data_IF_224268665832
#
_entry.id   IF_224268665832
#
_cell.length_a   1.000
_cell.length_b   1.000
_cell.length_c   1.000
_cell.angle_alpha   90.00
_cell.angle_beta   90.00
_cell.angle_gamma   90.00
#
_symmetry.space_group_name_H-M   'P 1'
#
loop_
_entity.id
_entity.type
_entity.pdbx_description
1 polymer ?
#
# COMPACT_ATOMS: atom_id res chain seq x y z
N UNK A 1 -12.00 -3.18 18.13
CA UNK A 1 -10.65 -2.04 17.95
C UNK A 1 -9.64 -2.90 17.69
N UNK A 2 -9.73 -3.47 15.97
CA UNK A 2 -8.37 -3.86 14.89
C UNK A 2 -7.62 -2.67 15.66
N UNK A 3 -6.37 -3.08 16.03
CA UNK A 3 -5.32 -2.37 15.81
C UNK A 3 -4.44 -2.59 14.86
N UNK A 4 -4.51 -1.90 13.83
CA UNK A 4 -3.35 -1.63 12.40
C UNK A 4 -1.52 -1.64 13.82
N UNK A 5 -1.23 -3.11 13.29
CA UNK A 5 0.07 -3.50 13.82
C UNK A 5 1.17 -2.58 13.16
N UNK A 6 1.96 -1.48 13.44
CA UNK A 6 3.04 -1.09 12.62
C UNK A 6 4.09 -1.81 13.03
N UNK A 7 4.72 -2.23 11.90
CA UNK A 7 6.01 -3.13 11.76
C UNK A 7 6.72 -1.56 11.28
N UNK A 8 8.12 -1.02 12.53
CA UNK A 8 8.72 -0.15 12.07
C UNK A 8 10.39 -0.69 12.07
N UNK A 9 10.78 -0.98 10.62
CA UNK A 9 11.67 -1.62 10.34
C UNK A 9 12.52 -0.34 9.98
N UNK A 10 13.58 0.02 10.38
CA UNK A 10 14.78 1.02 10.26
C UNK A 10 15.97 0.27 9.88
N UNK A 11 16.07 0.36 8.26
CA UNK A 11 16.73 -0.01 7.77
C UNK A 11 18.16 0.30 7.36
N UNK A 12 19.79 0.05 8.41
CA UNK A 12 20.66 0.19 8.15
C UNK A 12 21.33 -0.61 7.15
N UNK A 13 21.53 -0.31 5.80
CA UNK A 13 22.85 -1.38 5.05
C UNK A 13 23.84 -0.20 5.44
N UNK A 14 25.30 -1.49 5.80
CA UNK A 14 26.30 -0.88 5.58
C UNK A 14 27.01 -1.03 4.27
N UNK A 15 27.69 0.04 3.95
CA UNK A 15 27.85 0.46 2.64
C UNK A 15 29.07 -0.29 2.25
N UNK A 16 29.21 -1.32 2.47
CA UNK A 16 30.11 -2.48 1.86
C UNK A 16 29.51 -3.44 1.15
N UNK A 17 29.46 -3.59 0.11
CA UNK A 17 30.13 -4.84 -0.84
C UNK A 17 29.12 -4.86 -2.70
N UNK A 18 30.06 -4.87 -3.60
CA UNK A 18 29.99 -4.85 -5.01
C UNK A 18 28.82 -4.18 -5.73
N UNK A 19 29.09 -4.00 -6.82
CA UNK A 19 28.30 -2.98 -8.13
C UNK A 19 26.92 -2.78 -8.00
N UNK A 20 26.87 -4.62 -8.51
CA UNK A 20 25.34 -5.17 -8.79
C UNK A 20 24.55 -4.65 -7.90
N UNK A 21 24.94 -5.56 -6.72
CA UNK A 21 24.24 -4.73 -5.46
C UNK A 21 23.84 -3.37 -5.33
N UNK A 22 24.44 -2.58 -5.64
CA UNK A 22 24.22 -1.12 -5.66
C UNK A 22 23.25 -0.97 -7.02
N UNK A 23 22.81 -1.62 -7.93
CA UNK A 23 21.84 -1.41 -8.84
C UNK A 23 20.56 -1.53 -8.40
N UNK A 24 19.81 -2.39 -7.75
CA UNK A 24 18.61 -3.35 -7.59
C UNK A 24 18.72 -2.49 -6.02
N UNK A 25 19.26 -2.07 -5.18
CA UNK A 25 19.48 -0.91 -3.98
C UNK A 25 18.29 -0.03 -4.50
N UNK A 26 18.70 0.88 -5.61
CA UNK A 26 18.28 2.20 -5.71
C UNK A 26 16.71 1.58 -5.93
N UNK A 27 16.60 1.07 -6.84
CA UNK A 27 14.58 0.15 -7.07
C UNK A 27 14.43 -0.15 -5.97
N UNK A 28 14.92 -1.09 -5.20
CA UNK A 28 14.01 -1.23 -3.78
C UNK A 28 14.15 -0.47 -3.05
N UNK A 29 14.96 0.52 -2.52
CA UNK A 29 14.80 1.45 -1.55
C UNK A 29 13.45 2.65 -2.58
N UNK A 30 13.84 2.92 -4.04
CA UNK A 30 12.49 3.43 -4.05
C UNK A 30 11.01 2.79 -3.80
N UNK A 31 10.54 1.25 -3.52
CA UNK A 31 9.85 0.50 -3.53
C UNK A 31 9.45 0.56 -2.30
N UNK A 32 10.31 0.91 -1.47
CA UNK A 32 9.78 0.46 -0.23
C UNK A 32 9.66 2.15 0.43
N UNK A 33 10.17 3.01 -0.41
CA UNK A 33 9.87 4.78 0.10
C UNK A 33 8.29 4.65 -0.53
N UNK A 34 7.87 4.11 -1.49
CA UNK A 34 6.36 4.05 -2.46
C UNK A 34 5.44 3.16 -1.28
N UNK A 35 5.67 2.24 -0.27
CA UNK A 35 5.55 1.50 0.32
C UNK A 35 5.49 2.26 1.19
N UNK A 36 5.82 3.05 1.96
CA UNK A 36 5.61 3.97 3.21
C UNK A 36 4.71 5.10 2.90
N UNK A 37 5.11 5.36 1.46
CA UNK A 37 3.84 6.59 1.46
C UNK A 37 2.78 5.86 0.85
N UNK A 38 2.26 5.29 0.35
CA UNK A 38 1.37 4.21 0.27
C UNK A 38 0.13 4.13 1.42
N UNK A 39 0.92 3.55 2.18
CA UNK A 39 0.46 3.22 3.99
C UNK A 39 0.01 4.58 4.77
N UNK A 40 1.00 5.23 4.73
CA UNK A 40 0.73 6.36 5.66
C UNK A 40 -0.66 7.02 5.34
N UNK A 41 -0.63 7.36 3.67
CA UNK A 41 -2.04 7.82 2.68
C UNK A 41 -2.93 6.63 3.84
N UNK A 42 -3.17 5.56 3.22
CA UNK A 42 -3.98 4.58 3.82
C UNK A 42 -4.65 4.64 5.07
N UNK A 43 -3.80 5.00 5.85
CA UNK A 43 -4.09 5.24 7.33
C UNK A 43 -4.52 6.71 7.55
N UNK A 44 -4.11 7.78 7.05
CA UNK A 44 -5.16 8.66 6.57
C UNK A 44 -6.49 8.85 6.39
N UNK A 45 -6.93 7.76 5.29
CA UNK A 45 -8.13 7.48 5.26
C UNK A 45 -8.56 7.30 6.02
N UNK A 46 -8.10 5.86 6.57
CA UNK A 46 -9.02 4.72 7.46
C UNK A 46 -9.22 6.00 8.52
N UNK A 47 -8.30 6.87 9.06
CA UNK A 47 -8.71 8.04 10.15
C UNK A 47 -10.04 9.09 9.78
N UNK A 48 -9.85 9.57 8.67
CA UNK A 48 -11.14 9.85 8.20
C UNK A 48 -12.53 9.46 8.23
N UNK A 49 -11.99 8.04 7.76
CA UNK A 49 -13.63 7.51 8.22
C UNK A 49 -13.77 7.29 9.58
N UNK A 50 -12.72 6.96 10.61
CA UNK A 50 -12.98 6.68 11.57
C UNK A 50 -13.69 8.30 12.26
N UNK A 51 -13.13 9.04 12.03
CA UNK A 51 -13.58 10.71 12.06
C UNK A 51 -15.06 11.16 11.81
N UNK A 52 -15.59 10.52 10.57
CA UNK A 52 -16.73 10.64 10.28
C UNK A 52 -17.55 9.52 10.78
N UNK A 53 -17.28 8.24 11.11
CA UNK A 53 -18.01 7.75 12.24
C UNK A 53 -18.56 7.94 13.54
N UNK A 54 -17.30 9.10 14.63
CA UNK A 54 -17.90 9.73 15.93
C UNK A 54 -18.10 10.59 15.30
N UNK A 55 -17.98 11.60 14.60
CA UNK A 55 -17.80 13.16 14.61
C UNK A 55 -19.66 13.53 14.19
N UNK A 56 -20.37 12.86 13.16
CA UNK A 56 -21.19 13.24 12.03
C UNK A 56 -22.18 12.97 13.15
N UNK A 57 -23.38 13.93 12.79
CA UNK A 57 -24.76 13.93 13.58
C UNK A 57 -25.65 14.37 12.33
N UNK A 58 -24.89 15.05 11.01
CA UNK A 58 -25.72 14.91 9.95
C UNK A 58 -24.73 14.54 8.81
N UNK A 59 -25.58 14.49 7.27
CA UNK A 59 -25.00 14.03 6.54
C UNK A 59 -23.76 14.37 5.47
N UNK A 60 -23.99 15.60 6.14
CA UNK A 60 -22.54 17.01 5.68
C UNK A 60 -21.67 16.35 5.64
N UNK A 61 -21.15 16.30 6.84
CA UNK A 61 -20.25 15.96 7.86
C UNK A 61 -19.84 14.47 7.23
N UNK A 62 -20.44 13.46 7.23
CA UNK A 62 -19.66 12.00 6.56
C UNK A 62 -19.45 12.54 5.03
N UNK A 63 -20.39 13.25 4.05
CA UNK A 63 -19.91 13.49 2.89
C UNK A 63 -18.23 14.36 3.00
N UNK A 64 -18.10 15.17 4.15
CA UNK A 64 -16.84 15.79 4.12
C UNK A 64 -15.89 14.61 4.38
N UNK A 65 -15.83 14.08 5.34
CA UNK A 65 -14.82 12.38 5.39
C UNK A 65 -15.05 11.71 4.37
N UNK A 66 -16.09 11.19 3.67
CA UNK A 66 -15.74 10.53 2.59
C UNK A 66 -15.12 10.93 2.03
N UNK A 67 -15.23 12.57 1.47
CA UNK A 67 -14.15 13.02 0.11
C UNK A 67 -12.95 13.28 0.40
N UNK A 68 -12.82 13.20 2.08
CA UNK A 68 -11.36 13.19 2.45
C UNK A 68 -10.49 12.00 2.25
N UNK A 69 -11.38 10.94 2.83
CA UNK A 69 -11.28 9.74 2.79
C UNK A 69 -10.69 9.34 1.28
N UNK A 70 -11.30 9.46 0.54
CA UNK A 70 -11.42 9.04 -1.39
C UNK A 70 -9.96 9.46 -1.73
N UNK A 71 -9.79 11.23 -1.10
CA UNK A 71 -8.53 11.80 -1.73
C UNK A 71 -7.33 10.96 -1.26
N UNK A 72 -7.14 10.42 -0.10
CA UNK A 72 -5.95 9.99 0.82
C UNK A 72 -5.60 8.14 -0.10
N UNK A 73 -7.30 7.90 -0.26
CA UNK A 73 -7.47 6.55 -0.94
C UNK A 73 -7.03 6.19 -2.12
N UNK A 74 -6.81 7.86 -2.91
CA UNK A 74 -6.22 8.02 -4.71
C UNK A 74 -5.04 7.81 -4.67
N UNK A 75 -4.19 9.07 -3.67
CA UNK A 75 -3.15 8.83 -3.28
C UNK A 75 -2.05 7.78 -2.63
N UNK A 76 -2.49 6.82 -1.96
CA UNK A 76 -2.34 5.80 -1.82
C UNK A 76 -2.07 4.72 -2.85
N UNK A 77 -3.13 4.71 -3.71
CA UNK A 77 -3.48 4.12 -4.82
C UNK A 77 -2.30 4.35 -5.96
N UNK A 78 -2.07 5.52 -5.97
CA UNK A 78 -0.92 5.83 -7.13
C UNK A 78 0.42 5.67 -6.87
N UNK A 79 0.35 5.60 -5.29
CA UNK A 79 2.32 4.86 -4.76
C UNK A 79 1.91 3.63 -4.87
N UNK A 80 1.62 2.73 -5.09
CA UNK A 80 1.38 1.13 -5.18
C UNK A 80 1.25 1.26 -6.78
N UNK A 81 0.84 1.92 -7.51
CA UNK A 81 1.04 1.48 -8.71
C UNK A 81 2.21 2.16 -8.96
N UNK A 82 3.01 3.44 -8.42
CA UNK A 82 4.71 3.49 -8.87
C UNK A 82 5.26 2.67 -8.37
N UNK A 83 5.39 1.77 -7.02
CA UNK A 83 5.90 0.55 -6.81
C UNK A 83 6.19 -0.46 -7.76
N UNK A 84 4.92 -0.61 -8.17
CA UNK A 84 4.51 -2.06 -9.52
C UNK A 84 5.63 -1.93 -10.33
N UNK A 85 5.44 -0.78 -10.88
CA UNK A 85 6.69 0.23 -11.99
C UNK A 85 7.86 0.14 -11.43
N UNK A 86 8.53 0.47 -10.10
CA UNK A 86 9.74 0.15 -9.49
C UNK A 86 10.07 -1.07 -9.78
N UNK A 87 8.99 -2.14 -9.82
CA UNK A 87 9.49 -3.81 -9.43
C UNK A 87 9.41 -4.50 -10.25
N UNK A 88 8.68 -3.92 -11.50
CA UNK A 88 9.01 -4.33 -12.84
C UNK A 88 9.98 -3.63 -13.61
N UNK A 89 10.43 -2.50 -13.05
CA UNK A 89 11.87 -2.12 -14.17
C UNK A 89 13.21 -2.89 -13.05
N UNK A 90 13.18 -3.13 -11.71
CA UNK A 90 14.06 -3.93 -10.93
C UNK A 90 14.22 -5.78 -11.95
N UNK A 91 13.05 -5.99 -12.10
CA UNK A 91 12.74 -7.30 -12.65
C UNK A 91 13.77 -7.09 -14.05
N UNK A 92 13.35 -6.42 -14.98
CA UNK A 92 14.35 -6.13 -16.49
C UNK A 92 15.60 -6.16 -15.74
N UNK A 93 15.83 -5.51 -15.26
CA UNK A 93 17.39 -5.61 -14.55
C UNK A 93 18.11 -6.19 -13.96
N UNK A 94 17.39 -7.68 -13.62
CA UNK A 94 17.55 -8.51 -13.25
C UNK A 94 17.57 -10.32 -14.45
N UNK A 95 16.82 -9.94 -15.39
CA UNK A 95 17.23 -10.56 -16.40
C UNK A 95 17.93 -11.34 -17.05
N UNK A 96 18.42 -12.84 -16.84
CA UNK A 96 19.91 -13.59 -17.15
C UNK A 96 20.78 -13.54 -16.12
N UNK A 97 20.32 -13.07 -14.66
CA UNK A 97 21.55 -13.39 -13.83
C UNK A 97 20.53 -14.56 -12.59
N UNK A 98 21.29 -15.11 -12.17
CA UNK A 98 21.19 -16.25 -11.54
C UNK A 98 20.83 -15.75 -10.06
N UNK A 99 19.66 -15.15 -9.54
CA UNK A 99 18.95 -14.48 -8.43
C UNK A 99 17.74 -15.18 -8.32
N UNK A 100 17.31 -16.43 -8.74
CA UNK A 100 15.65 -16.60 -8.70
C UNK A 100 15.12 -16.42 -7.26
N UNK A 101 15.47 -16.65 -6.46
CA UNK A 101 14.80 -16.14 -5.11
C UNK A 101 14.72 -15.02 -5.05
N UNK A 102 15.49 -14.15 -4.95
CA UNK A 102 15.37 -12.39 -5.02
C UNK A 102 14.39 -12.45 -6.23
N UNK A 103 14.10 -12.81 -7.23
CA UNK A 103 13.30 -12.80 -8.02
C UNK A 103 11.69 -13.18 -7.63
N UNK A 104 11.61 -14.24 -7.50
CA UNK A 104 10.34 -15.21 -6.37
C UNK A 104 9.62 -13.65 -5.45
N UNK A 105 10.71 -13.35 -4.69
CA UNK A 105 9.99 -12.24 -3.59
C UNK A 105 9.41 -11.31 -4.02
N UNK A 106 10.53 -10.33 -5.52
CA UNK A 106 9.85 -9.07 -6.07
C UNK A 106 8.69 -9.76 -6.50
N UNK A 107 8.37 -10.70 -7.38
CA UNK A 107 7.11 -11.04 -7.72
C UNK A 107 5.92 -11.14 -7.06
N UNK A 108 6.41 -11.93 -5.74
CA UNK A 108 5.71 -12.05 -4.40
C UNK A 108 4.57 -10.23 -3.98
N UNK A 109 5.97 -9.31 -3.59
CA UNK A 109 5.46 -8.06 -3.27
C UNK A 109 4.89 -7.60 -4.72
N UNK A 110 5.00 -7.19 -6.11
CA UNK A 110 4.43 -7.23 -6.60
C UNK A 110 2.53 -7.27 -6.88
N UNK A 111 2.41 -9.00 -6.25
CA UNK A 111 1.29 -9.09 -6.38
C UNK A 111 0.62 -9.24 -5.29
N UNK A 112 1.21 -8.22 -4.25
CA UNK A 112 0.91 -8.06 -2.97
C UNK A 112 0.03 -6.69 -3.45
N UNK A 113 1.23 -5.32 -4.19
CA UNK A 113 0.99 -4.01 -4.49
C UNK A 113 -0.48 -4.46 -5.38
N UNK A 114 -0.71 -5.25 -6.55
CA UNK A 114 -1.20 -5.53 -7.44
C UNK A 114 -2.76 -5.17 -6.42
N UNK A 115 -2.89 -6.61 -6.02
CA UNK A 115 -4.32 -6.70 -4.84
C UNK A 115 -4.25 -5.93 -3.88
N UNK A 116 -3.11 -4.79 -3.20
CA UNK A 116 -3.52 -3.65 -2.73
C UNK A 116 -4.53 -2.37 -3.56
N UNK A 117 -3.92 -2.39 -4.96
CA UNK A 117 -4.11 -1.26 -5.98
C UNK A 117 -6.17 -1.82 -6.36
N UNK A 118 -5.95 -3.00 -6.48
CA UNK A 118 -7.88 -3.51 -6.54
C UNK A 118 -8.48 -3.07 -5.12
N UNK A 119 -8.03 -3.36 -3.78
CA UNK A 119 -8.75 -3.18 -3.07
C UNK A 119 -8.93 -1.47 -2.71
N UNK A 120 -7.72 -0.41 -2.90
CA UNK A 120 -8.03 0.75 -3.28
C UNK A 120 -9.28 1.44 -4.05
N UNK A 121 -9.29 0.43 -5.51
CA UNK A 121 -10.57 0.43 -6.25
C UNK A 121 -11.70 0.76 -5.84
N UNK A 122 -12.35 -0.84 -4.96
CA UNK A 122 -13.06 -1.27 -3.92
C UNK A 122 -13.49 0.18 -3.27
N UNK A 123 -12.26 0.84 -2.47
CA UNK A 123 -13.07 1.40 -1.64
C UNK A 123 -13.10 2.41 -2.24
N UNK A 124 -13.16 3.14 -3.37
CA UNK A 124 -13.20 4.36 -3.89
C UNK A 124 -14.45 4.21 -4.67
N UNK A 125 -14.56 3.11 -5.02
CA UNK A 125 -16.54 3.13 -5.76
C UNK A 125 -16.88 2.93 -4.66
N UNK A 126 -16.88 2.04 -3.54
CA UNK A 126 -17.90 2.55 -2.27
C UNK A 126 -17.86 4.05 -1.88
N UNK A 127 -16.92 4.19 -1.40
CA UNK A 127 -16.62 6.11 -1.57
C UNK A 127 -17.51 7.02 -1.79
N UNK A 128 -17.48 6.47 -3.57
CA UNK A 128 -18.30 7.39 -4.49
C UNK A 128 -19.77 7.10 -4.38
N UNK A 129 -19.68 5.52 -4.24
CA UNK A 129 -21.67 5.31 -3.43
C UNK A 129 -22.07 6.31 -2.81
N UNK A 130 -21.45 6.10 -1.45
CA UNK A 130 -21.64 7.05 -0.19
C UNK A 130 -21.90 8.62 -0.12
N UNK A 131 -20.74 9.00 -1.36
CA UNK A 131 -21.08 10.76 -1.87
C UNK A 131 -22.43 10.85 -2.18
N UNK A 132 -22.86 9.91 -3.32
CA UNK A 132 -24.12 10.00 -3.76
C UNK A 132 -25.35 9.86 -3.18
N UNK A 133 -25.13 9.33 -2.06
CA UNK A 133 -26.87 8.93 -1.33
C UNK A 133 -26.99 10.01 -0.28
N UNK A 134 -28.21 9.79 0.03
CA UNK A 134 -28.73 10.86 0.97
C UNK A 134 -29.05 9.95 2.21
N UNK A 135 -29.36 8.49 2.70
CA UNK A 135 -29.79 7.85 2.78
C UNK A 135 -28.57 7.56 4.38
N UNK A 136 -28.33 7.87 5.64
CA UNK A 136 -27.19 7.99 6.60
C UNK A 136 -27.24 6.51 7.06
N UNK A 137 -28.23 5.55 6.62
CA UNK A 137 -28.09 4.13 6.72
C UNK A 137 -27.30 3.05 5.57
N UNK A 138 -27.84 3.70 4.67
CA UNK A 138 -26.59 3.41 3.39
C UNK A 138 -25.45 3.95 3.69
N UNK A 139 -25.40 5.24 3.82
CA UNK A 139 -23.85 5.99 4.25
C UNK A 139 -23.02 4.99 5.67
N UNK A 140 -23.81 4.80 6.47
CA UNK A 140 -23.14 3.61 7.60
C UNK A 140 -22.37 2.40 6.83
N UNK A 141 -23.65 1.81 6.07
CA UNK A 141 -23.12 1.01 5.04
C UNK A 141 -21.77 0.81 4.51
N UNK A 142 -21.65 1.91 3.46
CA UNK A 142 -20.78 2.38 2.73
C UNK A 142 -19.42 2.54 3.87
N UNK A 143 -19.17 3.02 5.05
CA UNK A 143 -18.42 3.49 5.96
C UNK A 143 -17.69 1.97 5.72
N UNK A 144 -18.25 0.75 6.53
CA UNK A 144 -17.90 0.00 6.74
C UNK A 144 -17.48 -0.89 5.69
N UNK A 145 -18.34 -0.93 4.91
CA UNK A 145 -17.55 -1.42 2.69
C UNK A 145 -16.01 -0.97 3.06
N UNK A 146 -15.86 0.42 3.24
CA UNK A 146 -14.64 1.19 2.96
C UNK A 146 -13.69 0.84 3.80
N UNK A 147 -14.14 0.71 5.06
CA UNK A 147 -12.88 0.63 5.89
C UNK A 147 -12.59 -1.14 5.50
N UNK A 148 -13.13 -2.07 5.94
CA UNK A 148 -13.00 -3.40 5.45
C UNK A 148 -12.17 -3.42 4.30
N UNK A 149 -12.18 -2.34 3.36
CA UNK A 149 -11.00 -2.51 1.71
C UNK A 149 -9.98 -2.03 2.24
N UNK A 150 -9.59 -0.94 2.94
CA UNK A 150 -8.75 -0.16 3.76
C UNK A 150 -7.85 -1.11 4.33
N UNK A 151 -8.58 -2.12 5.37
CA UNK A 151 -8.06 -2.80 6.37
C UNK A 151 -6.93 -3.98 5.20
N UNK A 152 -7.72 -4.33 4.59
CA UNK A 152 -7.69 -5.84 3.63
C UNK A 152 -6.10 -4.87 2.27
N UNK A 153 -6.03 -3.66 2.25
CA UNK A 153 -5.41 -2.83 1.74
C UNK A 153 -3.53 -2.88 2.32
N UNK A 154 -4.07 -2.38 3.33
CA UNK A 154 -3.18 -2.43 4.77
C UNK A 154 -2.07 -4.08 4.70
N UNK A 155 -2.96 -4.95 4.92
CA UNK A 155 -2.83 -6.43 5.39
C UNK A 155 -1.69 -6.43 4.11
N UNK A 156 -1.96 -6.93 2.91
CA UNK A 156 -1.21 -6.91 1.79
C UNK A 156 -0.23 -5.27 1.37
N UNK A 157 -0.41 -4.61 2.11
CA UNK A 157 0.95 -3.97 2.01
C UNK A 157 2.13 -4.54 2.85
N UNK A 158 1.55 -4.77 3.92
CA UNK A 158 2.55 -5.33 4.82
C UNK A 158 2.99 -7.02 4.77
N UNK A 159 2.33 -7.61 3.85
CA UNK A 159 2.98 -8.78 2.87
C UNK A 159 4.03 -8.59 1.75
N UNK A 160 3.38 -7.39 1.17
CA UNK A 160 4.68 -6.92 0.25
C UNK A 160 6.04 -6.33 0.86
N UNK A 161 5.57 -5.67 2.02
CA UNK A 161 6.94 -5.15 2.92
C UNK A 161 8.07 -6.65 3.43
N UNK A 162 6.49 -7.79 3.45
CA UNK A 162 7.74 -8.50 4.26
C UNK A 162 8.55 -9.46 2.81
N UNK A 163 8.19 -9.11 1.71
CA UNK A 163 8.34 -9.70 0.54
C UNK A 163 9.81 -9.30 -0.14
N UNK A 164 9.40 -7.26 -0.06
CA UNK A 164 10.50 -6.49 0.21
C UNK A 164 11.91 -7.04 0.49
N UNK A 165 11.81 -7.18 1.95
CA UNK A 165 13.00 -7.48 3.04
C UNK A 165 13.06 -8.68 2.49
N UNK A 166 12.13 -10.08 2.02
CA UNK A 166 13.07 -11.20 1.75
C UNK A 166 14.19 -11.19 0.12
N UNK A 167 13.34 -9.97 -0.78
CA UNK A 167 13.82 -10.01 -2.22
C UNK A 167 15.43 -9.29 -1.37
N UNK A 168 15.82 -8.52 -0.82
CA UNK A 168 16.43 -7.75 -0.07
C UNK A 168 17.61 -8.42 0.73
N UNK A 169 17.54 -9.95 0.95
CA UNK A 169 17.96 -10.63 2.03
C UNK A 169 19.08 -11.81 0.74
N UNK A 170 18.21 -12.10 -0.13
CA UNK A 170 18.27 -12.88 -1.16
C UNK A 170 19.37 -12.67 -1.84
N UNK A 171 19.25 -11.18 -2.54
CA UNK A 171 19.93 -10.52 -3.61
C UNK A 171 21.26 -10.04 -3.01
N UNK A 172 21.41 -10.07 -1.49
CA UNK A 172 22.63 -10.01 -0.93
C UNK A 172 23.37 -11.34 -1.73
N UNK A 173 22.83 -12.25 -1.38
CA UNK A 173 23.74 -13.90 -1.66
C UNK A 173 23.96 -13.92 -2.77
N UNK A 174 23.11 -13.39 -3.86
CA UNK A 174 23.13 -13.50 -4.75
C UNK A 174 24.64 -12.79 -5.78
N UNK A 175 25.57 -13.17 -6.35
CA UNK A 175 27.10 -13.54 -6.97
C UNK A 175 27.10 -13.52 -8.45
#
# INVERSE_FOLDING_TARGET
MHRIIIFSLVFFFSSGLFGQAKEYRVDLNEAFSLYQNAYNNATAAYEMLIKGYKKSSNIFDVHYYFESSKKYTIAAKSYCENAVRTLDNLKSTMEGKECDSGLEEINGAKMNFDGTIAKYDDAIQTLDTGLETEDLNMLGTQLQLSVQNLQTSVMKLNAAMDELNGAVSELRGCN
#
